data_IF_493455319059
#
_entry.id   IF_493455319059
#
_cell.length_a   1.000
_cell.length_b   1.000
_cell.length_c   1.000
_cell.angle_alpha   90.00
_cell.angle_beta   90.00
_cell.angle_gamma   90.00
#
_symmetry.space_group_name_H-M   'P 1'
#
loop_
_entity.id
_entity.type
_entity.pdbx_description
1 polymer ?
#
# COMPACT_ATOMS: atom_id res chain seq x y z
N UNK A 1 -25.37 -49.13 -18.11
CA UNK A 1 -24.46 -48.57 -17.14
C UNK A 1 -24.56 -47.37 -17.83
N UNK A 2 -24.85 -45.92 -16.54
CA UNK A 2 -25.02 -44.89 -16.39
C UNK A 2 -23.98 -44.14 -15.67
N UNK A 3 -22.93 -43.62 -16.16
CA UNK A 3 -21.90 -42.88 -15.71
C UNK A 3 -22.07 -41.69 -15.01
N UNK A 4 -22.22 -41.82 -14.03
CA UNK A 4 -22.07 -40.03 -13.34
C UNK A 4 -20.81 -39.21 -13.25
N UNK A 5 -20.81 -38.17 -14.60
CA UNK A 5 -19.85 -37.39 -14.48
C UNK A 5 -19.88 -36.62 -12.83
N UNK A 6 -18.82 -36.88 -12.07
CA UNK A 6 -18.56 -35.77 -10.88
C UNK A 6 -17.72 -34.16 -11.60
N UNK A 7 -19.05 -33.31 -11.63
CA UNK A 7 -18.48 -31.85 -12.01
C UNK A 7 -17.98 -31.76 -10.98
N UNK A 8 -16.21 -31.49 -10.21
CA UNK A 8 -15.88 -30.79 -9.52
C UNK A 8 -15.76 -29.50 -9.81
N UNK A 9 -16.94 -28.82 -9.45
CA UNK A 9 -16.64 -26.85 -9.80
C UNK A 9 -16.03 -26.35 -8.29
N UNK A 10 -14.97 -26.34 -8.53
CA UNK A 10 -13.59 -25.43 -8.33
C UNK A 10 -14.62 -24.34 -7.92
N UNK A 11 -15.28 -23.75 -7.47
CA UNK A 11 -15.56 -22.47 -6.53
C UNK A 11 -14.72 -21.33 -6.06
N UNK A 12 -14.13 -20.91 -6.81
CA UNK A 12 -12.50 -19.75 -6.15
C UNK A 12 -13.62 -19.32 -5.46
N UNK A 13 -13.06 -19.60 -3.64
CA UNK A 13 -13.60 -18.39 -2.72
C UNK A 13 -12.84 -17.44 -2.50
N UNK A 14 -12.94 -16.25 -2.85
CA UNK A 14 -12.31 -14.71 -2.86
C UNK A 14 -13.28 -14.83 -1.40
N UNK A 15 -11.97 -14.61 -0.54
CA UNK A 15 -12.54 -13.96 1.00
C UNK A 15 -12.07 -12.74 0.42
N UNK A 16 -13.06 -12.19 1.73
CA UNK A 16 -13.33 -10.97 1.47
C UNK A 16 -12.43 -9.95 3.12
N UNK A 17 -11.50 -10.40 2.93
CA UNK A 17 -10.94 -9.69 4.05
C UNK A 17 -9.26 -8.91 3.21
N UNK A 18 -9.54 -7.48 3.25
CA UNK A 18 -8.10 -6.10 2.79
C UNK A 18 -8.64 -5.30 3.03
N UNK A 19 -7.39 -4.10 2.61
CA UNK A 19 -7.06 -2.90 3.31
C UNK A 19 -7.51 -2.09 2.26
N UNK A 20 -8.14 -0.61 2.62
CA UNK A 20 -8.48 0.38 1.82
C UNK A 20 -8.05 1.81 2.79
N UNK A 21 -7.41 2.69 1.81
CA UNK A 21 -7.42 3.84 2.02
C UNK A 21 -8.68 4.24 3.05
N UNK A 22 -8.55 5.11 4.17
CA UNK A 22 -9.44 5.51 4.97
C UNK A 22 -9.19 7.35 4.68
N UNK A 23 -8.12 7.33 5.05
CA UNK A 23 -7.32 8.76 4.59
C UNK A 23 -6.34 9.41 3.58
N UNK A 24 -6.58 9.93 2.75
CA UNK A 24 -7.88 10.73 1.88
C UNK A 24 -8.89 9.45 1.61
N UNK A 25 -10.04 9.65 2.17
CA UNK A 25 -10.94 9.06 1.33
C UNK A 25 -11.00 8.63 -0.24
N UNK A 26 -10.45 7.09 -0.69
CA UNK A 26 -10.95 6.75 -1.72
C UNK A 26 -11.73 7.11 -2.64
N UNK A 27 -11.96 7.53 -4.19
CA UNK A 27 -12.93 7.30 -5.48
C UNK A 27 -13.95 6.22 -4.69
N UNK A 28 -15.40 6.84 -4.36
CA UNK A 28 -16.55 5.65 -4.36
C UNK A 28 -16.00 4.94 -2.79
N UNK A 29 -15.46 5.19 -2.44
CA UNK A 29 -15.05 4.71 -0.82
C UNK A 29 -16.73 4.73 -0.08
N UNK A 30 -16.82 3.69 0.46
CA UNK A 30 -17.72 3.73 1.54
C UNK A 30 -18.23 3.85 2.49
N UNK A 31 -16.36 4.19 2.77
CA UNK A 31 -16.09 5.11 4.28
C UNK A 31 -16.86 6.43 4.12
N UNK A 32 -16.91 7.35 3.11
CA UNK A 32 -17.05 8.30 2.97
C UNK A 32 -18.46 8.58 2.82
N UNK A 33 -19.40 8.88 3.86
CA UNK A 33 -20.43 8.70 4.28
C UNK A 33 -21.47 10.17 3.61
N UNK A 34 -20.81 10.87 3.46
CA UNK A 34 -21.21 12.31 2.63
C UNK A 34 -20.67 12.27 1.69
N UNK A 35 -20.21 11.48 0.67
CA UNK A 35 -19.83 11.15 -0.89
C UNK A 35 -21.75 10.87 -1.42
N UNK A 36 -22.02 11.89 -2.65
CA UNK A 36 -22.57 11.99 -3.43
C UNK A 36 -22.26 10.97 -4.61
N UNK A 37 -23.27 9.75 -5.11
CA UNK A 37 -23.01 8.75 -5.86
C UNK A 37 -22.58 7.57 -5.94
N UNK A 38 -21.92 6.67 -6.43
CA UNK A 38 -21.71 5.52 -6.49
C UNK A 38 -20.75 5.16 -5.03
N UNK A 39 -21.07 3.78 -4.41
CA UNK A 39 -19.80 3.38 -3.61
C UNK A 39 -19.80 1.94 -4.20
N UNK A 40 -18.48 1.48 -3.74
CA UNK A 40 -17.72 0.43 -4.07
C UNK A 40 -17.72 -0.31 -2.63
N UNK A 41 -18.84 -0.80 -2.10
CA UNK A 41 -18.47 -2.15 -1.04
C UNK A 41 -17.33 -3.11 -0.89
N UNK A 42 -16.65 -3.54 -2.49
CA UNK A 42 -15.33 -3.82 -2.81
C UNK A 42 -14.53 -3.66 -2.89
N UNK A 43 -14.43 -2.00 -2.07
CA UNK A 43 -13.25 -0.89 -2.20
C UNK A 43 -11.65 -1.98 -1.76
N UNK A 44 -11.76 -2.67 -0.60
CA UNK A 44 -10.42 -3.34 -0.30
C UNK A 44 -10.27 -4.43 -0.89
N UNK A 45 -10.91 -4.65 -1.94
CA UNK A 45 -10.19 -6.14 -2.80
C UNK A 45 -9.11 -5.44 -3.69
N UNK A 46 -8.38 -6.45 -4.01
CA UNK A 46 -7.03 -6.33 -5.00
C UNK A 46 -7.71 -5.52 -6.37
N UNK A 47 -6.91 -5.37 -7.27
CA UNK A 47 -7.14 -4.79 -8.77
C UNK A 47 -6.97 -6.43 -9.08
N UNK A 48 -8.25 -6.30 -10.59
CA UNK A 48 -8.28 -7.62 -11.76
C UNK A 48 -6.96 -8.09 -11.85
N UNK A 49 -6.47 -9.53 -11.81
CA UNK A 49 -5.39 -9.85 -12.39
C UNK A 49 -5.00 -9.68 -13.86
N UNK A 50 -6.04 -9.57 -14.59
CA UNK A 50 -5.54 -8.94 -15.91
C UNK A 50 -5.21 -8.06 -16.52
N UNK A 51 -5.67 -7.11 -15.19
CA UNK A 51 -5.60 -5.46 -15.59
C UNK A 51 -6.51 -4.60 -15.81
N UNK A 52 -7.93 -5.40 -15.89
CA UNK A 52 -8.91 -4.76 -16.75
C UNK A 52 -9.91 -3.42 -15.91
N UNK A 53 -9.59 -3.02 -14.50
CA UNK A 53 -9.62 -2.46 -13.15
C UNK A 53 -8.42 -0.99 -13.00
N UNK A 54 -7.21 -1.46 -13.65
CA UNK A 54 -6.04 -1.01 -13.63
C UNK A 54 -6.29 0.53 -14.15
N UNK A 55 -5.95 2.09 -13.73
CA UNK A 55 -5.45 1.87 -11.80
C UNK A 55 -6.87 2.61 -11.70
N UNK A 56 -6.63 2.74 -9.95
CA UNK A 56 -7.41 3.25 -9.21
C UNK A 56 -9.05 2.62 -9.50
N UNK A 57 -9.08 1.28 -9.22
CA UNK A 57 -10.59 0.47 -9.62
C UNK A 57 -11.23 0.91 -10.96
N UNK A 58 -10.64 1.31 -12.30
CA UNK A 58 -11.24 1.77 -12.94
C UNK A 58 -12.08 3.23 -12.88
N UNK A 59 -11.59 4.34 -11.64
CA UNK A 59 -12.50 5.03 -11.55
C UNK A 59 -11.64 6.75 -11.22
N UNK A 60 -10.68 6.53 -11.88
CA UNK A 60 -9.63 7.46 -12.33
C UNK A 60 -10.36 8.88 -13.32
N UNK A 61 -12.09 8.13 -13.81
CA UNK A 61 -12.44 9.36 -15.00
C UNK A 61 -13.18 9.70 -14.38
N UNK A 62 -13.82 9.49 -12.94
CA UNK A 62 -14.95 10.02 -12.78
C UNK A 62 -15.03 11.61 -12.64
N UNK A 63 -15.82 12.28 -12.65
CA UNK A 63 -15.76 13.56 -12.15
C UNK A 63 -15.27 14.02 -10.84
N UNK A 64 -14.13 15.11 -11.09
CA UNK A 64 -13.51 15.42 -9.85
C UNK A 64 -14.22 16.21 -9.15
N UNK A 65 -13.72 15.41 -7.61
CA UNK A 65 -14.31 16.41 -6.84
C UNK A 65 -13.65 15.94 -5.26
N UNK A 66 -12.61 17.00 -5.36
CA UNK A 66 -11.77 16.79 -4.35
C UNK A 66 -12.07 16.42 -2.86
N UNK A 67 -11.23 15.59 -1.99
CA UNK A 67 -11.45 14.90 -0.76
C UNK A 67 -10.08 15.57 -0.10
N UNK A 68 -9.71 16.29 -0.36
CA UNK A 68 -8.24 16.32 0.65
C UNK A 68 -7.72 17.78 -0.22
N UNK A 69 -6.70 18.64 0.01
CA UNK A 69 -5.77 19.66 -0.27
C UNK A 69 -4.82 19.71 0.11
N UNK A 70 -3.10 19.96 -0.21
CA UNK A 70 -2.70 19.14 0.09
C UNK A 70 -1.18 20.51 -0.42
N UNK A 71 -0.63 21.25 0.10
CA UNK A 71 0.40 22.43 -0.16
C UNK A 71 1.74 21.51 -0.09
N UNK A 72 2.22 22.06 -1.33
CA UNK A 72 3.59 21.53 -1.42
C UNK A 72 4.46 21.96 -0.48
N UNK A 73 6.04 20.54 -0.18
CA UNK A 73 6.92 20.82 0.58
C UNK A 73 6.25 20.39 1.96
N UNK A 74 4.50 19.79 2.41
CA UNK A 74 4.33 19.33 4.04
C UNK A 74 4.03 18.06 3.51
N UNK A 75 3.87 17.80 5.04
CA UNK A 75 3.63 15.94 5.50
C UNK A 75 2.03 15.84 6.31
N UNK A 76 1.60 15.08 5.39
CA UNK A 76 0.26 13.96 5.80
C UNK A 76 0.00 12.82 6.38
N UNK A 77 -0.54 12.74 6.38
CA UNK A 77 -0.80 11.51 6.60
C UNK A 77 -1.93 10.75 6.33
N UNK A 78 -1.23 9.34 6.08
CA UNK A 78 -2.10 8.15 5.06
C UNK A 78 -2.80 7.24 6.00
N UNK A 79 -3.84 6.95 5.90
CA UNK A 79 -4.50 5.73 6.88
C UNK A 79 -5.14 5.06 6.70
N UNK A 80 -5.18 3.99 6.59
CA UNK A 80 -5.60 2.77 6.19
C UNK A 80 -6.29 1.80 7.37
N UNK A 81 -7.59 1.31 6.88
CA UNK A 81 -8.71 0.58 7.29
C UNK A 81 -9.34 -0.93 6.45
N UNK A 82 -8.88 -1.98 7.29
CA UNK A 82 -9.53 -2.83 6.82
C UNK A 82 -9.26 -4.25 7.62
N UNK A 83 -9.51 -5.37 6.63
CA UNK A 83 -9.39 -6.36 8.07
C UNK A 83 -8.28 -7.41 7.84
N UNK A 84 -7.58 -7.91 6.88
CA UNK A 84 -6.18 -8.33 6.30
C UNK A 84 -5.38 -7.71 6.01
N UNK A 85 -4.06 -7.80 6.56
CA UNK A 85 -2.69 -6.75 6.80
C UNK A 85 -1.83 -8.11 5.67
N UNK A 86 -2.23 -9.25 5.71
CA UNK A 86 -1.52 -10.41 5.06
C UNK A 86 0.05 -10.73 5.45
N UNK A 87 0.05 -10.22 6.87
CA UNK A 87 1.61 -10.08 6.91
C UNK A 87 2.54 -9.09 6.57
N UNK A 88 1.89 -8.11 6.17
CA UNK A 88 2.73 -6.91 5.58
C UNK A 88 2.43 -6.97 4.18
N UNK A 89 4.19 -6.53 4.01
CA UNK A 89 4.58 -6.20 2.44
C UNK A 89 5.02 -4.94 2.12
N UNK A 90 4.73 -4.18 0.64
CA UNK A 90 5.08 -3.26 0.86
C UNK A 90 4.38 -1.84 -0.26
N UNK A 91 4.53 -1.02 0.46
CA UNK A 91 3.53 -0.01 -0.43
C UNK A 91 4.14 1.31 -1.36
N UNK A 92 3.85 1.65 -1.94
CA UNK A 92 4.15 3.12 -2.86
C UNK A 92 2.90 4.10 -2.58
N UNK A 93 3.18 5.73 -2.18
CA UNK A 93 2.12 6.45 -2.34
C UNK A 93 2.78 7.41 -3.80
N UNK A 94 2.11 7.63 -4.53
CA UNK A 94 2.59 8.49 -5.85
C UNK A 94 1.10 9.47 -6.26
N UNK A 95 1.63 10.31 -6.87
CA UNK A 95 0.74 11.28 -7.26
C UNK A 95 0.68 10.93 -8.63
N UNK A 96 -0.80 11.43 -9.79
CA UNK A 96 -0.88 11.68 -11.18
C UNK A 96 -1.56 12.90 -11.29
N UNK A 97 -1.10 13.26 -12.27
CA UNK A 97 -1.98 14.92 -12.88
C UNK A 97 -2.22 14.51 -14.13
N UNK A 98 -1.86 13.58 -14.79
CA UNK A 98 -2.57 13.17 -16.42
C UNK A 98 -3.94 12.56 -16.23
N UNK A 99 -4.97 11.86 -15.09
CA UNK A 99 -5.88 11.23 -14.90
C UNK A 99 -5.19 9.72 -14.71
N UNK A 100 -4.60 9.44 -14.23
CA UNK A 100 -4.05 8.01 -14.06
C UNK A 100 -3.13 7.21 -15.06
N UNK A 101 -2.68 8.48 -15.84
CA UNK A 101 -2.08 7.39 -17.24
C UNK A 101 -0.44 7.31 -16.89
N UNK A 102 0.11 8.65 -15.52
CA UNK A 102 1.13 8.07 -14.96
C UNK A 102 1.29 8.56 -13.67
N UNK A 103 1.81 7.88 -12.82
CA UNK A 103 2.63 7.96 -11.48
C UNK A 103 3.33 8.23 -10.87
N UNK A 104 3.68 9.08 -10.44
CA UNK A 104 4.80 9.51 -10.03
C UNK A 104 5.36 8.96 -8.19
N UNK A 105 6.24 8.06 -7.75
CA UNK A 105 6.34 7.97 -6.24
C UNK A 105 7.08 8.80 -5.53
N UNK A 106 6.14 9.49 -4.77
CA UNK A 106 6.38 10.83 -3.71
C UNK A 106 7.17 10.13 -2.24
N UNK A 107 6.89 8.43 -2.04
CA UNK A 107 6.80 7.65 -0.78
C UNK A 107 6.64 6.47 -0.89
N UNK A 108 8.06 5.51 -0.12
CA UNK A 108 7.85 4.34 -0.72
C UNK A 108 7.87 3.67 1.07
N UNK A 109 7.21 2.54 0.95
CA UNK A 109 7.42 1.55 2.48
C UNK A 109 7.66 0.73 1.82
N UNK A 110 8.91 0.01 2.25
CA UNK A 110 10.02 -1.28 2.35
C UNK A 110 9.66 -2.11 3.04
N UNK A 111 8.92 -2.73 3.19
CA UNK A 111 8.38 -3.92 4.48
C UNK A 111 7.36 -3.22 5.43
N UNK A 112 6.43 -4.02 5.98
CA UNK A 112 5.50 -3.99 6.91
C UNK A 112 4.60 -2.76 6.82
N UNK A 113 4.25 -2.61 5.70
CA UNK A 113 3.02 -1.71 5.12
C UNK A 113 2.26 -3.21 4.94
N UNK A 114 0.82 -2.81 5.10
CA UNK A 114 0.17 -2.00 6.29
C UNK A 114 -0.08 -2.43 7.09
N UNK A 115 0.66 -3.00 7.82
CA UNK A 115 0.53 -3.38 9.68
C UNK A 115 0.32 -2.36 10.88
N UNK A 116 0.82 -1.67 10.22
CA UNK A 116 0.27 -0.04 10.95
C UNK A 116 -0.89 0.32 10.14
N UNK A 117 -1.71 1.32 10.83
CA UNK A 117 -3.46 1.88 10.30
C UNK A 117 -2.78 3.25 9.79
N UNK A 118 -1.51 3.78 10.46
CA UNK A 118 -1.26 5.31 9.83
C UNK A 118 0.25 5.35 9.43
N UNK A 119 0.35 5.85 8.11
CA UNK A 119 1.67 6.23 7.52
C UNK A 119 1.73 7.92 7.47
N UNK A 120 2.50 8.20 6.90
CA UNK A 120 3.04 9.84 6.70
C UNK A 120 3.66 9.86 5.13
N UNK A 121 2.93 10.73 4.60
CA UNK A 121 3.94 11.09 3.57
C UNK A 121 4.42 12.51 3.31
N UNK A 122 4.89 12.80 2.27
CA UNK A 122 5.47 14.24 2.23
C UNK A 122 5.18 14.66 0.56
N UNK A 123 4.24 16.03 0.44
CA UNK A 123 3.98 16.27 -1.08
C UNK A 123 5.44 16.92 -1.40
N UNK A 124 6.10 16.62 -2.81
CA UNK A 124 7.20 17.22 -3.26
C UNK A 124 7.38 18.71 -3.21
N UNK A 125 8.18 19.49 -2.54
CA UNK A 125 8.17 21.19 -2.71
C UNK A 125 7.66 21.75 -4.18
N UNK A 126 7.90 21.21 -5.25
CA UNK A 126 8.05 21.80 -6.36
C UNK A 126 6.78 20.77 -6.84
N UNK A 127 5.73 19.92 -6.42
CA UNK A 127 4.78 19.67 -6.98
C UNK A 127 4.08 20.77 -7.61
N UNK A 128 3.38 20.69 -9.08
CA UNK A 128 2.74 20.99 -9.54
C UNK A 128 1.59 21.67 -9.03
N UNK A 129 0.94 22.88 -8.87
CA UNK A 129 -0.59 23.33 -8.10
C UNK A 129 -1.28 22.21 -9.15
N UNK A 130 -2.62 21.97 -9.00
CA UNK A 130 -3.85 21.77 -9.72
C UNK A 130 -4.54 20.30 -8.90
N UNK A 131 -5.94 19.53 -9.62
CA UNK A 131 -6.47 18.52 -9.86
C UNK A 131 -5.08 17.69 -9.42
N UNK A 132 -5.14 16.38 -9.20
CA UNK A 132 -4.71 15.41 -9.04
C UNK A 132 -4.85 14.17 -8.21
N UNK A 133 -4.87 13.20 -8.76
CA UNK A 133 -4.64 11.55 -7.81
C UNK A 133 -3.87 11.25 -7.25
N UNK A 134 -4.04 10.66 -5.66
CA UNK A 134 -3.28 10.39 -5.05
C UNK A 134 -3.17 8.97 -4.69
N UNK A 135 -2.81 8.27 -5.18
CA UNK A 135 -2.68 6.77 -5.17
C UNK A 135 -2.02 5.92 -4.19
N UNK A 136 -2.58 5.01 -3.37
CA UNK A 136 -1.64 3.96 -2.40
C UNK A 136 -1.71 2.84 -3.62
N UNK A 137 -0.75 2.43 -3.48
CA UNK A 137 -0.56 0.97 -4.12
C UNK A 137 0.43 -0.12 -2.98
N UNK A 138 0.07 -1.48 -2.90
CA UNK A 138 0.31 -2.73 -1.99
C UNK A 138 0.25 -3.60 -2.32
N UNK A 139 1.65 -4.48 -2.43
CA UNK A 139 1.61 -5.42 -2.59
C UNK A 139 2.07 -6.60 -1.63
N UNK A 140 1.12 -7.20 -1.43
CA UNK A 140 0.90 -8.33 0.25
C UNK A 140 2.19 -9.44 0.10
N UNK A 141 2.00 -9.25 1.22
CA UNK A 141 3.89 -10.51 2.11
C UNK A 141 3.16 -11.81 1.25
N UNK A 142 1.40 -11.98 2.03
CA UNK A 142 1.50 -13.61 2.53
C UNK A 142 -0.17 -13.62 1.53
N UNK A 143 -0.29 -14.95 1.22
CA UNK A 143 -1.70 -15.09 0.49
C UNK A 143 -1.48 -14.82 -1.19
N UNK A 144 -2.39 -14.97 -1.97
CA UNK A 144 -2.60 -14.60 -3.29
C UNK A 144 -1.43 -13.31 -3.56
N UNK A 145 -0.90 -13.00 -5.17
CA UNK A 145 -0.14 -12.42 -5.43
C UNK A 145 -1.38 -11.09 -6.17
N UNK A 146 -1.09 -10.22 -5.81
CA UNK A 146 -2.08 -9.36 -5.71
C UNK A 146 -1.64 -7.65 -5.57
N UNK A 147 -2.57 -7.32 -6.62
CA UNK A 147 -1.79 -5.64 -6.44
C UNK A 147 -3.14 -4.82 -5.61
N UNK A 148 -3.09 -4.07 -4.87
CA UNK A 148 -4.06 -3.35 -4.16
C UNK A 148 -3.53 -2.02 -4.26
N UNK A 149 -4.69 -0.75 -5.30
CA UNK A 149 -4.64 0.02 -5.44
C UNK A 149 -5.88 0.88 -5.03
N UNK A 150 -5.61 2.32 -4.45
CA UNK A 150 -7.03 2.92 -4.03
C UNK A 150 -6.83 4.31 -4.80
N UNK A 151 -7.03 5.99 -5.20
CA UNK A 151 -7.04 6.95 -5.52
C UNK A 151 -7.63 7.89 -4.94
N UNK A 152 -7.29 8.84 -4.42
CA UNK A 152 -8.07 9.52 -3.89
C UNK A 152 -8.45 11.18 -4.99
N UNK A 153 -9.24 11.56 -5.39
CA UNK A 153 -9.02 13.13 -5.64
C UNK A 153 -8.74 14.26 -4.71
N UNK A 154 -7.38 14.61 -5.40
CA UNK A 154 -6.70 15.73 -4.44
C UNK A 154 -6.67 17.13 -5.08
N UNK A 155 -6.48 18.15 -4.06
CA UNK A 155 -5.85 19.39 -4.91
C UNK A 155 -4.50 19.33 -3.96
N UNK A 156 -3.63 19.58 -5.24
CA UNK A 156 -2.20 20.34 -4.82
C UNK A 156 -2.33 21.76 -4.81
N UNK A 157 -1.51 22.46 -3.96
CA UNK A 157 -1.69 24.11 -4.07
C UNK A 157 -2.87 24.39 -3.83
N UNK A 158 -2.77 26.09 -3.40
CA UNK A 158 -3.69 27.07 -3.06
C UNK A 158 -4.05 27.13 -1.55
N UNK A 159 -3.24 27.29 -0.43
CA UNK A 159 -3.75 28.12 0.42
C UNK A 159 -2.15 28.87 0.96
N UNK A 160 -1.47 29.46 1.61
CA UNK A 160 -0.59 30.29 2.33
C UNK A 160 0.56 30.02 1.69
N UNK A 161 1.32 30.94 1.15
CA UNK A 161 2.79 31.61 1.05
C UNK A 161 3.60 30.47 0.07
N UNK A 162 3.77 30.47 -1.22
CA UNK A 162 5.14 30.48 -1.60
C UNK A 162 6.27 30.53 -1.08
N UNK A 163 6.39 29.63 -0.34
CA UNK A 163 7.85 30.00 0.65
C UNK A 163 8.48 30.40 -0.12
N UNK A 164 9.00 31.98 -0.40
CA UNK A 164 10.40 32.30 -0.88
C UNK A 164 11.71 32.03 -0.29
N UNK A 165 11.42 30.87 -0.58
CA UNK A 165 13.13 30.77 -0.04
C UNK A 165 13.43 29.20 -1.18
N UNK A 166 13.03 28.68 -2.01
CA UNK A 166 13.61 27.57 -2.66
C UNK A 166 15.33 27.28 -2.87
N UNK A 167 15.80 26.85 -1.85
CA UNK A 167 16.89 25.62 -1.89
C UNK A 167 16.82 25.29 -3.00
N UNK A 168 17.48 25.48 -4.39
CA UNK A 168 17.61 24.82 -5.06
C UNK A 168 17.57 22.97 -5.45
N UNK A 169 16.47 22.48 -5.64
CA UNK A 169 16.39 21.22 -5.81
C UNK A 169 17.24 20.74 -6.94
N UNK A 170 17.92 19.63 -6.40
CA UNK A 170 18.68 18.93 -7.44
C UNK A 170 18.05 18.60 -8.33
N UNK A 171 18.37 18.41 -10.06
CA UNK A 171 17.51 18.00 -10.80
C UNK A 171 16.57 16.77 -10.75
N UNK A 172 17.56 15.96 -9.82
CA UNK A 172 17.19 14.42 -9.79
C UNK A 172 16.26 14.03 -8.42
N UNK A 173 15.55 15.41 -7.92
CA UNK A 173 14.24 15.40 -6.48
C UNK A 173 13.23 16.18 -7.05
N UNK A 174 13.50 16.65 -8.25
CA UNK A 174 12.72 17.43 -8.99
C UNK A 174 10.88 16.08 -8.99
N UNK A 175 10.23 17.11 -9.49
CA UNK A 175 8.72 16.08 -9.06
C UNK A 175 8.75 15.07 -10.28
N UNK A 176 9.13 16.30 -11.91
CA UNK A 176 9.10 15.41 -13.25
C UNK A 176 10.24 14.46 -13.08
N UNK A 177 11.01 14.28 -12.25
CA UNK A 177 12.26 13.26 -12.28
C UNK A 177 11.68 12.44 -11.22
N UNK A 178 10.63 12.11 -10.42
CA UNK A 178 10.63 11.10 -9.98
C UNK A 178 9.91 9.90 -10.24
N UNK A 179 10.66 8.51 -10.04
CA UNK A 179 10.42 7.66 -10.63
C UNK A 179 8.57 6.97 -11.03
N UNK A 180 8.72 6.31 -11.99
CA UNK A 180 7.09 5.99 -12.14
C UNK A 180 6.92 4.73 -10.77
N UNK A 181 5.45 4.73 -10.31
CA UNK A 181 5.20 3.69 -9.37
C UNK A 181 5.03 2.44 -10.22
N UNK A 182 5.53 1.80 -9.41
CA UNK A 182 5.86 0.11 -9.54
C UNK A 182 4.34 -0.80 -9.92
N UNK A 183 4.32 -1.44 -11.07
CA UNK A 183 3.33 -2.24 -11.20
C UNK A 183 3.56 -4.06 -11.19
N UNK A 184 2.84 -4.87 -10.60
CA UNK A 184 3.22 -6.38 -10.70
C UNK A 184 1.47 -6.73 -10.51
N UNK A 185 1.34 -8.24 -10.73
CA UNK A 185 0.46 -9.08 -10.22
C UNK A 185 -1.09 -8.63 -11.35
N UNK A 186 -1.17 -7.81 -12.74
CA UNK A 186 -2.10 -6.85 -12.93
C UNK A 186 -1.68 -7.17 -14.45
N UNK A 187 -1.04 -8.15 -14.46
CA UNK A 187 -0.86 -8.44 -16.03
C UNK A 187 -0.25 -7.30 -17.17
N UNK A 188 0.60 -5.70 -16.40
CA UNK A 188 0.72 -4.83 -16.87
C UNK A 188 2.11 -5.19 -17.05
N UNK A 189 2.71 -3.87 -17.67
CA UNK A 189 4.04 -3.79 -18.05
C UNK A 189 5.31 -4.38 -17.43
N UNK A 190 6.10 -5.17 -17.96
CA UNK A 190 7.29 -5.75 -17.10
C UNK A 190 6.98 -7.60 -16.89
N UNK A 191 5.45 -7.45 -16.69
CA UNK A 191 5.25 -8.90 -16.75
C UNK A 191 5.26 -9.39 -15.85
N UNK A 192 5.41 -8.23 -14.45
CA UNK A 192 6.23 -8.85 -13.18
C UNK A 192 5.05 -8.98 -11.89
N UNK A 193 5.94 -10.52 -11.45
CA UNK A 193 5.08 -11.03 -10.39
C UNK A 193 5.57 -11.01 -9.12
N UNK A 194 4.83 -10.49 -7.84
CA UNK A 194 5.59 -10.95 -6.92
C UNK A 194 5.84 -11.97 -6.12
N UNK A 195 6.82 -12.46 -5.16
CA UNK A 195 7.41 -13.37 -4.82
C UNK A 195 6.29 -13.63 -3.31
N UNK A 196 5.36 -14.87 -2.68
CA UNK A 196 4.81 -15.20 -1.91
C UNK A 196 5.57 -15.07 -0.64
N UNK A 197 5.47 -14.91 0.34
CA UNK A 197 6.42 -14.49 1.74
C UNK A 197 7.75 -13.51 1.38
N UNK A 198 7.51 -12.85 0.58
CA UNK A 198 8.55 -11.83 0.44
C UNK A 198 8.18 -10.51 -0.11
N UNK A 199 8.89 -9.35 0.48
CA UNK A 199 8.49 -8.08 0.46
C UNK A 199 9.12 -7.26 -0.76
N UNK A 200 8.62 -6.73 -1.45
CA UNK A 200 8.95 -5.90 -2.49
C UNK A 200 9.72 -4.84 -2.51
N UNK A 201 10.84 -4.86 -2.78
CA UNK A 201 11.72 -3.96 -2.60
C UNK A 201 11.85 -3.16 -3.83
N UNK A 202 11.35 -1.95 -4.29
CA UNK A 202 11.20 -1.66 -5.57
C UNK A 202 12.66 -1.18 -5.99
N UNK A 203 12.64 -1.17 -6.74
CA UNK A 203 13.67 -0.85 -7.87
C UNK A 203 14.37 0.61 -8.09
N UNK A 204 12.56 1.24 -8.27
CA UNK A 204 13.38 2.81 -7.91
C UNK A 204 12.33 3.13 -6.64
N UNK A 205 12.31 3.48 -5.61
CA UNK A 205 11.56 3.66 -4.31
C UNK A 205 11.42 5.41 -4.74
N UNK A 206 12.20 6.19 -5.51
CA UNK A 206 11.88 6.91 -4.98
C UNK A 206 12.65 7.83 -3.56
N UNK A 207 12.64 9.22 -3.80
CA UNK A 207 13.71 10.05 -2.29
C UNK A 207 13.44 10.33 -1.34
N UNK A 208 11.87 9.32 -0.90
CA UNK A 208 11.48 9.11 0.47
C UNK A 208 11.36 7.51 1.05
N UNK A 209 12.52 6.67 0.79
CA UNK A 209 11.91 5.35 1.22
C UNK A 209 11.91 5.61 3.04
N UNK A 210 10.92 4.70 3.37
CA UNK A 210 11.36 3.88 4.80
C UNK A 210 11.21 2.80 4.85
N UNK A 211 11.83 2.13 5.77
CA UNK A 211 12.19 0.66 5.82
C UNK A 211 13.61 0.28 5.13
N UNK A 212 14.09 -0.97 4.62
CA UNK A 212 15.25 -1.06 3.79
C UNK A 212 14.79 -2.97 3.87
N UNK A 213 15.30 -3.23 2.61
CA UNK A 213 15.16 -4.92 2.53
C UNK A 213 16.32 -5.70 2.13
N UNK A 214 16.61 -6.82 2.12
CA UNK A 214 17.97 -7.65 1.57
C UNK A 214 17.60 -8.20 0.57
N UNK A 215 16.37 -8.57 -0.10
CA UNK A 215 15.61 -9.29 -0.98
C UNK A 215 15.00 -8.67 -2.20
N UNK A 216 14.82 -8.71 -2.94
CA UNK A 216 13.84 -8.37 -4.21
C UNK A 216 12.30 -8.20 -3.82
N UNK A 217 11.91 -9.14 -3.59
CA UNK A 217 10.68 -9.60 -3.51
C UNK A 217 9.72 -9.79 -4.65
N UNK A 218 10.07 -9.75 -6.44
CA UNK A 218 9.49 -9.71 -7.31
C UNK A 218 10.15 -10.40 -8.47
N UNK A 219 9.95 -11.31 -9.77
CA UNK A 219 10.51 -11.62 -10.91
C UNK A 219 9.51 -10.66 -11.86
N UNK A 220 10.07 -10.77 -13.11
CA UNK A 220 9.96 -9.87 -14.08
C UNK A 220 10.38 -10.57 -15.54
N UNK A 221 9.52 -10.76 -16.66
CA UNK A 221 10.01 -11.02 -18.07
C UNK A 221 10.16 -9.99 -18.98
N UNK A 222 9.64 -9.16 -18.49
CA UNK A 222 9.94 -7.78 -19.44
C UNK A 222 10.22 -6.72 -19.06
N UNK A 223 10.71 -5.68 -19.79
CA UNK A 223 11.27 -4.22 -19.38
C UNK A 223 9.88 -3.24 -19.08
N UNK A 224 10.28 -2.56 -17.76
CA UNK A 224 9.12 -1.57 -17.86
C UNK A 224 9.44 -0.57 -17.17
N UNK A 225 9.25 1.11 -17.19
CA UNK A 225 9.78 2.22 -16.97
C UNK A 225 10.10 2.20 -15.28
N UNK A 226 9.07 1.73 -14.96
CA UNK A 226 9.58 1.27 -12.92
C UNK A 226 10.92 0.51 -12.73
N UNK A 227 11.39 -0.45 -13.35
CA UNK A 227 12.27 -1.07 -13.36
C UNK A 227 13.75 -0.62 -13.34
N UNK A 228 13.73 0.72 -13.88
CA UNK A 228 15.19 1.28 -13.85
C UNK A 228 15.88 0.90 -14.59
N UNK A 229 16.12 -0.40 -15.97
CA UNK A 229 16.84 -0.59 -16.55
C UNK A 229 17.54 -2.04 -16.03
N UNK A 230 17.57 -2.43 -14.87
CA UNK A 230 17.28 -3.33 -14.11
C UNK A 230 16.92 -4.90 -14.11
N UNK A 231 15.85 -4.95 -14.92
CA UNK A 231 15.71 -6.50 -15.84
C UNK A 231 16.69 -7.46 -16.02
N UNK A 232 17.12 -8.15 -15.51
CA UNK A 232 17.88 -9.13 -15.70
C UNK A 232 16.90 -10.43 -16.03
N UNK A 233 16.61 -10.50 -17.03
CA UNK A 233 15.90 -11.95 -16.67
C UNK A 233 16.57 -13.26 -16.73
N UNK A 234 15.71 -13.89 -15.93
CA UNK A 234 16.20 -15.24 -15.60
C UNK A 234 16.16 -16.33 -16.51
N UNK A 235 16.84 -16.38 -17.89
CA UNK A 235 17.40 -17.22 -18.23
C UNK A 235 18.35 -16.54 -19.66
N UNK A 236 19.54 -17.15 -19.51
CA UNK A 236 20.22 -16.86 -21.57
C UNK A 236 21.66 -17.08 -20.07
N UNK A 237 22.12 -18.70 -20.17
CA UNK A 237 23.38 -18.96 -20.55
C UNK A 237 23.58 -18.97 -21.91
N UNK A 238 24.58 -17.40 -22.36
CA UNK A 238 25.36 -17.90 -23.62
C UNK A 238 26.36 -17.10 -23.19
N UNK A 239 27.28 -17.25 -23.14
CA UNK A 239 28.83 -17.55 -22.83
C UNK A 239 29.28 -16.03 -24.03
N UNK A 240 29.84 -15.69 -24.53
CA UNK A 240 30.86 -14.80 -24.95
C UNK A 240 31.56 -13.37 -24.57
N UNK A 241 32.69 -14.13 -23.95
CA UNK A 241 33.75 -12.56 -24.21
C UNK A 241 34.10 -11.98 -25.15
N UNK A 242 34.65 -10.92 -24.54
CA UNK A 242 35.29 -9.87 -25.44
C UNK A 242 35.43 -9.24 -26.70
N UNK A 243 35.36 -7.84 -27.09
CA UNK A 243 36.30 -7.55 -27.55
C UNK A 243 36.36 -6.12 -27.05
N UNK A 244 37.13 -5.31 -26.72
CA UNK A 244 37.25 -4.16 -26.20
C UNK A 244 38.36 -3.37 -27.42
N UNK A 245 37.58 -2.27 -27.82
CA UNK A 245 38.30 -1.07 -28.58
C UNK A 245 38.36 0.29 -28.10
N UNK A 246 39.59 0.16 -27.30
CA UNK A 246 39.86 1.51 -26.89
C UNK A 246 39.74 2.56 -27.92
N UNK A 247 40.15 3.90 -27.36
CA UNK A 247 40.65 5.35 -27.76
C UNK A 247 40.94 5.91 -26.52
N UNK A 248 41.97 6.42 -26.87
CA UNK A 248 42.81 7.46 -26.07
C UNK A 248 43.40 8.54 -26.48
N UNK A 249 42.67 9.45 -25.22
CA UNK A 249 43.65 10.80 -25.74
C UNK A 249 44.07 11.65 -24.12
N UNK A 250 45.36 11.36 -23.89
CA UNK A 250 45.90 12.06 -22.77
C UNK A 250 45.70 13.36 -22.47
N UNK A 251 46.06 14.22 -21.56
CA UNK A 251 46.76 15.14 -20.97
C UNK A 251 45.68 16.40 -20.19
N UNK A 252 46.22 17.09 -18.95
CA UNK A 252 47.29 17.19 -18.33
C UNK A 252 47.06 18.07 -16.89
N UNK A 253 46.97 18.38 -16.08
CA UNK A 253 46.95 18.38 -14.51
C UNK A 253 47.13 20.43 -14.50
N UNK A 254 46.24 20.59 -14.01
CA UNK A 254 46.97 21.80 -12.95
C UNK A 254 46.04 22.58 -12.17
N UNK A 255 46.34 22.52 -10.78
CA UNK A 255 45.85 23.21 -8.98
C UNK A 255 46.58 24.78 -9.65
N UNK A 256 45.55 25.88 -9.49
CA UNK A 256 46.18 26.46 -7.83
C UNK A 256 45.07 26.51 -6.59
N UNK A 257 46.01 26.45 -5.60
CA UNK A 257 45.58 27.23 -4.25
C UNK A 257 44.97 28.45 -4.23
N UNK A 258 43.68 28.19 -3.18
CA UNK A 258 43.19 29.60 -2.17
C UNK A 258 44.16 30.19 -1.74
N UNK A 259 43.99 31.92 -1.58
CA UNK A 259 43.68 32.79 -0.30
C UNK A 259 43.64 34.28 -1.09
N UNK A 260 42.69 35.00 -0.52
CA UNK A 260 42.31 35.99 -0.62
C UNK A 260 41.63 36.29 0.78
N UNK A 261 42.13 37.09 1.87
CA UNK A 261 41.41 37.22 3.01
C UNK A 261 40.55 38.93 2.45
N UNK A 262 39.69 39.35 3.29
CA UNK A 262 39.13 40.75 3.45
C UNK A 262 38.12 40.69 4.19
N UNK A 263 38.54 41.49 5.40
CA UNK A 263 37.82 41.87 6.72
C UNK A 263 36.78 42.92 6.22
N UNK A 264 35.27 43.33 6.53
CA UNK A 264 34.44 44.32 7.24
C UNK A 264 33.77 43.95 8.17
N UNK A 265 34.13 44.40 9.58
CA UNK A 265 33.30 44.99 10.39
C UNK A 265 31.86 45.43 10.53
N UNK A 266 30.85 44.90 11.24
CA UNK A 266 29.98 45.90 11.96
C UNK A 266 29.44 45.27 12.73
N UNK A 267 29.51 45.48 14.11
CA UNK A 267 28.55 45.29 15.12
C UNK A 267 27.26 45.84 15.38
N UNK A 268 26.49 45.75 16.58
CA UNK A 268 25.29 44.74 17.17
C UNK A 268 24.28 45.11 17.74
N UNK A 269 23.43 43.71 17.98
CA UNK A 269 22.30 44.16 18.28
C UNK A 269 21.67 43.09 19.35
N UNK A 270 21.70 42.79 20.76
CA UNK A 270 20.95 42.78 21.53
C UNK A 270 19.45 41.90 21.64
N UNK A 271 19.64 40.71 22.43
CA UNK A 271 18.91 40.40 23.18
C UNK A 271 17.61 40.51 23.19
N UNK A 272 16.37 39.89 22.53
CA UNK A 272 15.76 39.59 24.47
C UNK A 272 15.10 37.99 23.46
N UNK A 273 14.45 37.37 24.28
CA UNK A 273 13.86 36.00 24.33
C UNK A 273 12.73 36.40 24.97
N UNK A 274 11.40 35.75 24.52
CA UNK A 274 10.26 35.34 26.18
C UNK A 274 10.12 33.54 25.52
N UNK A 275 10.03 33.83 26.92
CA UNK A 275 9.69 32.26 27.65
C UNK A 275 8.01 32.09 27.00
N UNK A 276 7.90 30.74 26.48
CA UNK A 276 6.67 30.50 26.49
C UNK A 276 6.54 28.70 27.18
N UNK A 277 5.60 29.63 28.38
CA UNK A 277 4.94 29.05 29.31
C UNK A 277 4.38 27.44 28.90
N UNK A 278 4.56 26.30 29.67
CA UNK A 278 3.46 25.34 29.17
C UNK A 278 2.52 25.54 29.67
N UNK A 279 1.44 24.50 29.80
CA UNK A 279 0.42 24.31 30.85
C UNK A 279 0.17 23.19 30.32
N UNK A 280 0.30 22.06 31.68
CA UNK A 280 0.02 21.00 31.41
C UNK A 280 -2.11 20.10 31.68
N UNK A 281 -1.96 19.26 31.58
CA UNK A 281 -3.28 19.15 31.25
C UNK A 281 -4.43 18.61 32.68
N UNK A 282 -5.36 19.18 32.76
CA UNK A 282 -5.62 19.20 33.92
C UNK A 282 -7.36 18.48 33.29
N UNK A 283 -7.20 17.49 34.04
CA UNK A 283 -8.38 16.25 33.87
C UNK A 283 -9.90 16.76 34.64
N UNK A 284 -11.00 16.82 34.32
CA UNK A 284 -12.37 16.89 34.43
C UNK A 284 -13.00 15.57 33.64
N UNK A 285 -13.41 14.87 34.79
CA UNK A 285 -14.66 13.84 34.74
C UNK A 285 -15.49 13.58 33.92
N UNK A 286 -15.63 12.27 34.16
CA UNK A 286 -17.18 11.57 33.43
C UNK A 286 -18.14 12.20 33.83
N UNK A 287 -19.10 11.74 32.65
CA UNK A 287 -20.30 11.96 33.02
C UNK A 287 -21.21 10.91 32.35
N UNK A 288 -21.87 9.96 33.13
CA UNK A 288 -22.50 8.78 32.33
C UNK A 288 -24.11 9.14 31.71
N UNK A 289 -24.67 8.54 31.38
CA UNK A 289 -26.00 8.26 31.11
C UNK A 289 -26.41 8.82 29.24
N UNK A 290 -27.21 8.23 28.70
CA UNK A 290 -28.05 7.14 29.24
C UNK A 290 -28.05 6.32 27.76
N UNK A 291 -28.28 4.84 27.20
CA UNK A 291 -28.15 4.03 26.31
C UNK A 291 -29.88 3.98 26.57
N UNK A 292 -30.62 3.88 25.35
CA UNK A 292 -31.47 3.25 25.41
C UNK A 292 -32.27 1.74 24.87
N UNK A 293 -32.31 0.92 25.88
CA UNK A 293 -32.62 -0.43 25.77
C UNK A 293 -33.06 -0.62 24.52
N UNK A 294 -32.52 -1.19 23.43
CA UNK A 294 -33.02 -2.35 22.29
C UNK A 294 -33.93 -3.55 22.41
N UNK A 295 -34.73 -3.86 22.31
CA UNK A 295 -35.55 -4.74 22.47
C UNK A 295 -35.22 -5.93 22.14
N UNK A 296 -35.23 -6.95 23.15
CA UNK A 296 -34.99 -8.35 23.15
C UNK A 296 -36.10 -8.90 22.08
N UNK A 297 -36.10 -9.44 21.26
CA UNK A 297 -36.61 -10.40 19.70
C UNK A 297 -35.86 -11.80 20.32
N UNK A 298 -36.94 -12.94 19.96
CA UNK A 298 -36.91 -14.05 21.04
C UNK A 298 -36.16 -14.71 20.28
N UNK A 299 -35.12 -15.19 20.54
CA UNK A 299 -33.84 -16.89 20.78
C UNK A 299 -34.50 -17.53 19.68
N UNK A 300 -34.91 -17.88 18.70
CA UNK A 300 -35.05 -19.10 18.05
C UNK A 300 -33.73 -20.23 18.34
N UNK A 301 -34.42 -21.08 19.41
CA UNK A 301 -33.25 -22.30 19.85
C UNK A 301 -33.89 -23.27 18.39
N UNK A 302 -32.93 -23.23 17.70
CA UNK A 302 -32.54 -24.42 16.72
C UNK A 302 -31.67 -25.01 17.00
N UNK A 303 -31.63 -25.76 18.00
CA UNK A 303 -30.98 -27.46 17.81
C UNK A 303 -31.21 -28.25 16.62
N UNK A 304 -30.14 -27.92 15.93
CA UNK A 304 -29.53 -28.59 15.19
C UNK A 304 -29.23 -30.24 15.27
N UNK A 305 -29.49 -30.79 14.57
CA UNK A 305 -29.14 -32.32 15.05
C UNK A 305 -27.62 -32.63 14.46
N UNK A 306 -26.84 -32.57 15.74
CA UNK A 306 -25.22 -33.19 15.29
C UNK A 306 -25.50 -34.56 15.27
N UNK A 307 -25.24 -34.79 14.04
CA UNK A 307 -24.98 -35.95 13.66
C UNK A 307 -23.70 -36.42 12.90
N UNK A 308 -22.39 -36.03 13.03
CA UNK A 308 -21.23 -35.59 12.27
C UNK A 308 -20.29 -36.24 13.12
N UNK A 309 -19.64 -37.31 12.89
CA UNK A 309 -18.12 -37.57 13.55
C UNK A 309 -17.60 -36.26 14.06
N UNK A 310 -17.27 -36.35 15.43
CA UNK A 310 -16.43 -35.81 16.32
C UNK A 310 -14.94 -35.82 15.66
N UNK A 311 -14.42 -35.66 14.15
CA UNK A 311 -13.16 -35.80 14.16
C UNK A 311 -12.51 -34.54 14.38
N UNK A 312 -10.87 -34.58 15.01
CA UNK A 312 -10.41 -33.71 15.59
C UNK A 312 -10.75 -31.87 15.11
N UNK A 313 -11.34 -30.97 15.97
CA UNK A 313 -10.83 -30.01 16.63
C UNK A 313 -9.80 -29.96 16.23
N UNK A 314 -9.08 -29.27 15.47
CA UNK A 314 -7.27 -28.47 15.70
C UNK A 314 -7.74 -27.56 17.12
N UNK A 315 -7.55 -27.82 18.16
CA UNK A 315 -7.28 -27.43 19.56
C UNK A 315 -5.66 -26.65 19.18
N UNK A 316 -5.42 -25.60 19.11
CA UNK A 316 -3.93 -25.78 19.24
C UNK A 316 -3.38 -26.26 20.12
N UNK A 317 -2.95 -27.25 19.71
CA UNK A 317 -1.80 -28.32 20.32
C UNK A 317 -0.40 -27.66 20.15
N UNK A 318 0.72 -26.98 20.98
CA UNK A 318 1.48 -26.36 21.10
C UNK A 318 2.19 -26.72 20.17
N UNK A 319 2.31 -26.40 18.61
CA UNK A 319 3.54 -26.19 17.70
C UNK A 319 3.21 -25.67 16.74
N UNK A 320 4.28 -25.74 15.90
CA UNK A 320 4.01 -24.36 14.87
C UNK A 320 2.80 -25.16 13.74
N UNK A 321 2.24 -24.07 12.93
CA UNK A 321 1.00 -24.70 12.02
C UNK A 321 2.16 -25.09 10.51
N UNK A 322 0.90 -25.72 10.05
CA UNK A 322 1.90 -25.76 8.03
C UNK A 322 1.59 -24.97 7.78
N UNK A 323 2.50 -24.72 6.43
CA UNK A 323 2.79 -23.39 5.93
C UNK A 323 1.61 -23.38 4.70
N UNK A 324 0.69 -22.79 4.65
CA UNK A 324 -0.28 -23.08 3.42
C UNK A 324 -1.88 -23.55 3.60
N UNK A 325 -1.77 -23.95 5.21
CA UNK A 325 -2.96 -24.92 5.90
C UNK A 325 -4.07 -23.32 6.30
N UNK A 326 -5.37 -22.95 5.78
CA UNK A 326 -6.43 -22.31 6.59
C UNK A 326 -6.66 -22.59 7.69
N UNK A 327 -6.77 -21.62 8.81
CA UNK A 327 -7.09 -22.13 10.03
C UNK A 327 -8.34 -21.13 9.97
N UNK A 328 -9.48 -22.44 10.59
CA UNK A 328 -10.38 -21.53 10.26
C UNK A 328 -10.71 -20.79 11.94
N UNK A 329 -11.38 -19.91 12.51
CA UNK A 329 -12.27 -19.38 13.54
C UNK A 329 -13.43 -20.02 13.73
N UNK A 330 -13.44 -20.28 15.18
CA UNK A 330 -14.53 -20.94 16.10
C UNK A 330 -15.74 -20.96 15.66
N UNK A 331 -15.95 -19.59 14.83
CA UNK A 331 -17.33 -18.53 14.42
C UNK A 331 -18.17 -19.13 12.97
N UNK A 332 -16.67 -19.52 12.23
CA UNK A 332 -16.63 -19.57 10.46
C UNK A 332 -16.58 -18.47 9.79
N UNK A 333 -16.15 -17.21 10.67
CA UNK A 333 -16.87 -16.36 9.90
C UNK A 333 -15.58 -15.46 9.77
N UNK A 334 -14.42 -15.82 10.58
CA UNK A 334 -12.77 -15.31 9.75
C UNK A 334 -11.77 -16.43 9.67
N UNK A 335 -11.10 -15.99 8.71
CA UNK A 335 -9.77 -17.19 8.70
C UNK A 335 -8.42 -16.62 8.70
N UNK A 336 -7.36 -17.66 8.98
CA UNK A 336 -5.96 -17.30 9.00
C UNK A 336 -5.52 -18.09 8.29
N UNK A 337 -4.09 -17.60 7.57
CA UNK A 337 -3.24 -18.81 6.78
C UNK A 337 -2.12 -18.84 7.01
N UNK A 338 -1.70 -20.29 7.42
CA UNK A 338 -0.77 -20.05 8.24
C UNK A 338 1.24 -20.13 7.31
N UNK A 339 1.71 -19.40 7.47
CA UNK A 339 2.91 -19.32 7.07
C UNK A 339 4.15 -18.64 7.82
N UNK A 340 5.39 -19.46 7.50
CA UNK A 340 6.42 -19.85 8.10
C UNK A 340 6.20 -20.35 10.18
N UNK A 341 5.30 -21.45 10.00
CA UNK A 341 4.96 -22.12 11.17
C UNK A 341 3.58 -20.78 12.36
N UNK A 342 3.41 -20.06 11.90
CA UNK A 342 2.88 -18.66 12.27
C UNK A 342 1.15 -18.62 11.98
N UNK A 343 0.27 -18.68 12.21
CA UNK A 343 -1.10 -17.99 11.43
C UNK A 343 -0.81 -16.47 11.37
N UNK A 344 -1.10 -16.06 10.00
CA UNK A 344 -1.60 -14.84 9.59
C UNK A 344 -2.67 -14.66 9.61
N UNK A 345 -3.34 -13.49 9.99
CA UNK A 345 -5.30 -13.38 10.06
C UNK A 345 -5.25 -12.66 8.48
N UNK A 346 -6.76 -13.31 8.37
CA UNK A 346 -6.85 -12.96 6.59
C UNK A 346 -7.83 -12.47 6.76
N UNK A 347 -8.83 -11.56 7.48
CA UNK A 347 -10.01 -10.83 7.98
C UNK A 347 -11.31 -12.13 7.95
N UNK A 348 -12.37 -11.28 7.19
CA UNK A 348 -13.70 -12.60 7.25
C UNK A 348 -13.43 -13.40 6.07
N UNK A 349 -14.36 -14.46 6.32
CA UNK A 349 -14.76 -14.84 4.75
C UNK A 349 -15.52 -13.75 4.38
N UNK A 350 -15.78 -14.49 2.92
CA UNK A 350 -16.31 -13.54 1.72
C UNK A 350 -18.22 -13.99 2.20
N UNK A 351 -18.89 -12.56 1.75
CA UNK A 351 -20.15 -12.59 2.22
C UNK A 351 -21.19 -14.17 1.17
N UNK A 352 -21.83 -14.41 2.11
CA UNK A 352 -22.37 -15.78 1.65
C UNK A 352 -21.15 -17.21 1.82
N UNK A 353 -20.28 -17.09 2.51
CA UNK A 353 -19.92 -18.42 3.02
C UNK A 353 -19.18 -18.44 4.59
N UNK A 354 -18.58 -19.65 4.79
CA UNK A 354 -17.92 -19.85 6.05
C UNK A 354 -17.19 -20.58 6.02
N UNK A 355 -15.70 -20.93 6.62
CA UNK A 355 -14.88 -21.22 6.77
C UNK A 355 -14.86 -22.73 8.09
N UNK A 356 -14.52 -24.16 7.75
CA UNK A 356 -14.73 -24.44 8.28
C UNK A 356 -13.69 -26.14 8.12
N UNK A 357 -13.42 -26.86 8.44
CA UNK A 357 -12.32 -27.52 8.73
C UNK A 357 -11.48 -27.47 7.30
N UNK A 358 -10.77 -26.13 7.70
CA UNK A 358 -9.25 -25.76 6.87
C UNK A 358 -10.04 -25.42 5.41
N UNK A 359 -11.36 -24.94 5.17
CA UNK A 359 -12.18 -24.93 3.67
C UNK A 359 -12.72 -23.84 4.06
N UNK A 360 -13.11 -22.94 2.96
CA UNK A 360 -14.29 -22.61 2.76
C UNK A 360 -15.54 -22.64 1.76
N UNK A 361 -16.62 -22.82 2.76
CA UNK A 361 -17.83 -23.62 2.21
C UNK A 361 -18.85 -21.99 1.92
N UNK A 362 -19.77 -22.30 1.24
CA UNK A 362 -21.26 -21.65 0.48
C UNK A 362 -21.70 -22.05 1.52
N UNK A 363 -22.40 -20.97 2.54
CA UNK A 363 -23.88 -20.77 3.74
C UNK A 363 -24.86 -21.53 2.72
N UNK A 364 -25.90 -22.19 3.03
CA UNK A 364 -26.93 -22.96 2.10
C UNK A 364 -28.09 -22.14 2.11
#
# INVERSE_FOLDING_TARGET
MKGFLLSCALLASHAYGHIQMAKPYPIRSPLNKNATGEKDYSYTNPLATDGSNFPCKGYHNDAFNSVASYSPGQSYDLELEGSATHGGGSCQVSLSYDKGKTFQVIHSMLGGCPLQSSYKFTVPADAPSGEALLAWSWFNKVGNREMYMNCAQVTVGGSSQRQEGFASISRRDAFSSLPPMFEANINGPGQCKTIEGQEVNFPLPGPSPEGSLSGQGYQCSGSAPFLGGSAKSPNSSSTSSSTSTSDTASSSSSSPSSNSTSSTTHSPMTSSQPLISAPSPTSSSAVASNVPSSAVLPSYDRTVPTLYPELPFHRPTEGPCVSGTIICSPDGLSWSLCSEGSPIHMGNVAAGTYCMHGAMHRLP
#
